data_IF_617303902747
#
_entry.id   IF_617303902747
#
_cell.length_a   1.000
_cell.length_b   1.000
_cell.length_c   1.000
_cell.angle_alpha   90.00
_cell.angle_beta   90.00
_cell.angle_gamma   90.00
#
_symmetry.space_group_name_H-M   'P 1'
#
loop_
_entity.id
_entity.type
_entity.pdbx_description
1 polymer ?
#
# COMPACT_ATOMS: atom_id res chain seq x y z
N UNK A 1 8.92 18.14 -4.28
CA UNK A 1 8.45 17.75 -4.16
C UNK A 1 7.42 17.70 -5.51
N UNK A 2 7.82 17.09 -6.15
CA UNK A 2 6.48 16.78 -7.51
C UNK A 2 5.40 15.80 -7.44
N UNK A 3 3.91 16.55 -7.66
CA UNK A 3 3.01 16.29 -7.49
C UNK A 3 2.54 14.62 -8.77
N UNK A 4 2.23 13.56 -7.88
CA UNK A 4 1.68 12.65 -9.62
C UNK A 4 -0.18 12.73 -8.76
N UNK A 5 -0.50 11.73 -9.65
CA UNK A 5 -2.20 11.40 -9.02
C UNK A 5 -2.11 10.32 -9.34
N UNK A 6 -2.87 9.38 -8.11
CA UNK A 6 -2.61 7.87 -8.48
C UNK A 6 -3.90 7.52 -9.54
N UNK A 7 -3.84 7.01 -10.82
CA UNK A 7 -4.33 6.51 -12.16
C UNK A 7 -4.96 4.72 -11.58
N UNK A 8 -4.17 4.00 -10.62
CA UNK A 8 -4.82 2.47 -10.67
C UNK A 8 -4.73 2.01 -8.89
N UNK A 9 -4.79 1.61 -8.43
CA UNK A 9 -4.10 1.05 -7.17
C UNK A 9 -4.88 -0.53 -7.08
N UNK A 10 -4.47 -1.39 -7.00
CA UNK A 10 -5.21 -3.18 -6.72
C UNK A 10 -4.97 -3.61 -5.61
N UNK A 11 -5.70 -4.43 -5.06
CA UNK A 11 -4.90 -5.46 -3.80
C UNK A 11 -5.29 -6.87 -4.73
N UNK A 12 -3.86 -7.82 -4.26
CA UNK A 12 -3.80 -9.12 -4.86
C UNK A 12 -3.86 -9.95 -3.53
N UNK A 13 -3.92 -11.21 -3.80
CA UNK A 13 -3.16 -12.34 -3.18
C UNK A 13 -1.82 -12.26 -3.37
N UNK A 14 -0.63 -12.64 -2.78
CA UNK A 14 0.71 -13.03 -3.15
C UNK A 14 0.84 -14.11 -3.85
N UNK A 15 -0.01 -14.82 -3.99
CA UNK A 15 -0.26 -15.99 -5.10
C UNK A 15 -0.92 -15.56 -6.30
N UNK A 16 -1.08 -14.67 -6.36
CA UNK A 16 -1.83 -14.10 -7.58
C UNK A 16 -0.75 -13.65 -8.75
N UNK A 17 0.08 -12.50 -7.90
CA UNK A 17 1.40 -12.65 -8.26
C UNK A 17 2.79 -13.22 -8.91
N UNK A 18 2.50 -14.17 -7.92
CA UNK A 18 4.08 -14.81 -7.69
C UNK A 18 3.50 -16.65 -7.21
N UNK A 19 4.00 -17.60 -7.94
CA UNK A 19 3.45 -18.97 -8.25
C UNK A 19 4.53 -19.57 -6.87
N UNK A 20 5.47 -19.46 -6.26
CA UNK A 20 5.85 -19.17 -5.36
C UNK A 20 5.98 -17.58 -4.58
N UNK A 21 5.79 -17.65 -3.23
CA UNK A 21 5.93 -16.36 -2.45
C UNK A 21 7.24 -16.19 -2.19
N UNK A 22 8.05 -14.78 -2.36
CA UNK A 22 9.21 -14.37 -2.35
C UNK A 22 9.56 -14.39 -0.31
N UNK A 23 11.02 -14.91 -0.71
CA UNK A 23 12.07 -15.65 0.72
C UNK A 23 11.55 -14.52 1.54
N UNK A 24 11.34 -12.90 1.47
CA UNK A 24 11.45 -11.75 2.18
C UNK A 24 9.99 -11.42 2.64
N UNK A 25 9.22 -12.06 2.19
CA UNK A 25 7.54 -11.98 2.85
C UNK A 25 7.71 -12.84 4.39
N UNK A 26 7.05 -12.28 4.97
CA UNK A 26 6.95 -13.12 6.57
C UNK A 26 5.56 -14.08 5.93
N UNK A 27 5.29 -15.09 6.71
CA UNK A 27 4.05 -16.40 6.04
C UNK A 27 2.85 -15.59 6.58
N UNK A 28 2.60 -14.58 7.03
CA UNK A 28 1.41 -13.44 7.43
C UNK A 28 1.59 -12.32 6.50
N UNK A 29 2.40 -12.10 5.58
CA UNK A 29 1.97 -11.41 4.30
C UNK A 29 1.55 -12.03 3.36
N UNK A 30 0.31 -12.05 3.35
CA UNK A 30 -0.55 -12.72 2.39
C UNK A 30 -1.25 -11.79 1.06
N UNK A 31 -1.25 -10.81 1.09
CA UNK A 31 -1.53 -9.02 0.48
C UNK A 31 -0.86 -8.20 -0.01
N UNK A 32 -1.26 -8.31 -1.19
CA UNK A 32 0.19 -7.13 -2.17
C UNK A 32 -0.98 -6.01 -2.70
N UNK A 33 -0.42 -4.82 -2.40
CA UNK A 33 -1.22 -3.30 -2.95
C UNK A 33 -0.21 -3.09 -3.83
N UNK A 34 -0.49 -3.23 -4.71
CA UNK A 34 0.11 -2.36 -5.94
C UNK A 34 -0.33 -1.14 -6.06
N UNK A 35 -0.27 -0.03 -6.27
CA UNK A 35 -0.29 1.47 -6.58
C UNK A 35 0.08 1.88 -7.57
N UNK A 36 -0.64 2.75 -8.71
CA UNK A 36 0.05 3.26 -9.69
C UNK A 36 0.35 4.62 -9.51
N UNK A 37 0.61 5.36 -9.55
CA UNK A 37 1.02 6.96 -9.84
C UNK A 37 1.27 7.59 -11.05
N UNK A 38 0.70 8.70 -11.76
CA UNK A 38 1.42 9.21 -12.79
C UNK A 38 1.84 11.02 -12.59
N UNK A 39 2.81 11.35 -13.20
CA UNK A 39 2.83 12.59 -13.38
C UNK A 39 3.77 12.90 -14.84
N UNK A 40 3.18 13.72 -15.61
CA UNK A 40 2.84 13.79 -16.53
C UNK A 40 3.16 12.80 -17.58
N UNK A 41 4.71 12.58 -18.20
CA UNK A 41 4.47 11.24 -18.70
C UNK A 41 5.11 9.86 -18.07
N UNK A 42 5.92 10.26 -16.70
CA UNK A 42 6.18 9.30 -16.03
C UNK A 42 5.52 8.75 -14.94
N UNK A 43 5.16 7.45 -15.27
CA UNK A 43 4.72 6.41 -14.36
C UNK A 43 6.22 6.03 -13.35
N UNK A 44 5.10 5.82 -12.03
CA UNK A 44 5.82 4.85 -10.73
C UNK A 44 4.70 4.36 -10.19
N UNK A 45 5.22 3.34 -9.90
CA UNK A 45 4.41 1.85 -9.23
C UNK A 45 5.16 1.70 -7.98
N UNK A 46 4.30 1.60 -6.93
CA UNK A 46 4.77 1.57 -5.79
C UNK A 46 3.72 0.36 -4.82
N UNK A 47 4.69 -0.34 -4.31
CA UNK A 47 4.31 -2.11 -3.88
C UNK A 47 3.91 -2.12 -2.18
N UNK A 48 2.71 -2.64 -1.46
CA UNK A 48 2.69 -2.35 -0.34
C UNK A 48 2.16 -3.94 0.26
N UNK A 49 2.98 -4.62 0.99
CA UNK A 49 2.30 -5.80 1.58
C UNK A 49 2.13 -5.75 3.34
N UNK A 50 0.67 -6.63 3.40
CA UNK A 50 0.36 -6.56 4.62
C UNK A 50 -0.27 -8.17 4.44
N UNK A 51 -1.69 -7.85 5.76
CA UNK A 51 -2.44 -9.18 6.04
C UNK A 51 -3.94 -8.05 5.83
N UNK A 52 -4.29 -8.37 5.15
CA UNK A 52 -6.09 -8.13 4.76
C UNK A 52 -6.81 -9.30 5.76
N UNK A 53 -7.48 -8.50 6.68
CA UNK A 53 -8.44 -9.14 7.81
C UNK A 53 -9.87 -10.01 6.51
N UNK A 54 -10.76 -10.75 7.37
CA UNK A 54 -12.24 -10.89 6.42
C UNK A 54 -12.83 -9.40 6.64
N UNK A 55 -12.65 -8.26 7.90
CA UNK A 55 -13.75 -6.72 7.34
C UNK A 55 -12.84 -5.65 6.70
N UNK A 56 -11.74 -6.83 5.73
CA UNK A 56 -11.25 -5.21 4.78
C UNK A 56 -10.06 -4.99 5.65
N UNK A 57 -10.27 -4.34 6.98
CA UNK A 57 -9.14 -3.60 7.39
C UNK A 57 -7.86 -4.60 7.34
N UNK A 58 -6.35 -3.73 8.03
CA UNK A 58 -5.51 -4.78 7.46
C UNK A 58 -4.68 -4.77 9.19
N UNK A 59 -4.27 -5.76 9.46
CA UNK A 59 -3.27 -5.82 10.63
C UNK A 59 -1.48 -4.94 10.87
N UNK A 60 -1.73 -3.99 11.78
CA UNK A 60 -0.33 -3.26 11.90
C UNK A 60 0.85 -4.06 12.48
N UNK A 61 0.02 -5.18 13.73
CA UNK A 61 0.65 -5.75 14.43
C UNK A 61 1.11 -7.02 13.97
N UNK A 62 2.94 -7.58 14.08
CA UNK A 62 2.95 -8.75 13.67
C UNK A 62 4.03 -9.05 14.68
N UNK A 63 4.78 -9.86 14.65
CA UNK A 63 5.72 -10.50 15.12
C UNK A 63 6.93 -10.13 14.92
N UNK A 64 6.94 -10.09 13.11
CA UNK A 64 7.97 -10.16 12.35
C UNK A 64 8.31 -8.98 12.02
N UNK A 65 9.25 -8.33 12.42
CA UNK A 65 9.95 -6.75 12.13
C UNK A 65 9.81 -6.64 10.75
N UNK A 66 10.16 -7.18 10.28
CA UNK A 66 10.24 -6.70 8.41
C UNK A 66 9.18 -6.47 7.88
N UNK A 67 8.13 -7.41 8.00
CA UNK A 67 6.66 -7.64 7.98
C UNK A 67 6.20 -6.42 8.72
N UNK A 68 6.33 -5.88 9.83
CA UNK A 68 5.80 -4.84 10.69
C UNK A 68 6.13 -3.52 9.64
N UNK A 69 7.63 -3.35 9.30
CA UNK A 69 8.24 -2.11 8.61
C UNK A 69 7.17 -1.45 7.69
N UNK A 70 6.85 -2.87 6.85
CA UNK A 70 6.17 -3.01 5.69
C UNK A 70 4.34 -2.10 5.96
N UNK A 71 4.18 -2.83 7.05
CA UNK A 71 2.51 -2.62 7.02
C UNK A 71 2.52 -1.11 7.69
N UNK A 72 3.78 -0.66 8.42
CA UNK A 72 3.91 0.51 9.05
C UNK A 72 4.30 1.72 7.64
N UNK A 73 4.52 1.45 6.89
CA UNK A 73 5.40 1.90 5.69
C UNK A 73 3.40 2.17 4.74
N UNK A 74 2.65 1.23 4.77
CA UNK A 74 1.20 1.13 4.13
C UNK A 74 0.03 2.11 5.62
N UNK A 75 0.67 2.25 6.57
CA UNK A 75 -0.32 2.91 7.55
C UNK A 75 0.19 4.26 7.68
N UNK A 76 1.11 5.00 7.06
CA UNK A 76 1.82 5.95 6.91
C UNK A 76 1.27 6.38 6.47
N UNK A 77 1.74 5.84 4.70
CA UNK A 77 0.53 6.33 3.51
C UNK A 77 -0.47 6.40 3.61
N UNK A 78 -1.00 5.77 4.08
CA UNK A 78 -2.72 5.88 4.42
C UNK A 78 -3.03 7.13 5.38
N UNK A 79 -2.25 7.40 6.41
CA UNK A 79 -2.65 8.40 7.52
C UNK A 79 -2.34 9.60 6.80
N UNK A 80 -1.64 9.92 5.85
CA UNK A 80 -0.70 10.88 5.41
C UNK A 80 -1.35 11.68 3.86
N UNK A 81 -1.85 10.56 2.85
CA UNK A 81 -2.65 11.42 2.09
C UNK A 81 -4.32 10.49 2.16
N UNK A 82 -4.68 10.10 2.97
CA UNK A 82 -6.12 9.77 3.01
C UNK A 82 -6.45 10.44 4.53
N UNK A 83 -5.66 11.18 5.46
CA UNK A 83 -6.47 11.80 6.63
C UNK A 83 -6.77 11.01 7.75
N UNK A 84 -6.11 9.55 7.37
CA UNK A 84 -7.26 8.39 8.74
C UNK A 84 -6.57 8.77 10.07
N UNK A 85 -6.92 9.09 11.03
CA UNK A 85 -6.39 9.14 12.13
C UNK A 85 -5.96 7.86 12.85
N UNK A 86 -6.79 6.38 12.53
CA UNK A 86 -6.46 5.29 12.83
C UNK A 86 -6.17 4.37 11.49
N UNK A 87 -5.20 4.22 10.68
CA UNK A 87 -5.04 3.63 10.08
C UNK A 87 -5.21 1.98 9.80
N UNK A 88 -5.58 1.43 11.21
CA UNK A 88 -5.64 -0.39 11.16
C UNK A 88 -7.56 0.01 11.04
N UNK A 89 -7.95 0.91 11.89
CA UNK A 89 -9.30 0.41 11.31
C UNK A 89 -9.71 1.01 10.04
N UNK A 90 -8.87 1.67 9.11
CA UNK A 90 -9.39 2.01 7.55
C UNK A 90 -9.82 0.31 6.69
N UNK A 91 -10.62 0.31 6.38
CA UNK A 91 -11.45 -0.47 5.36
C UNK A 91 -10.87 -0.30 4.05
N UNK A 92 -9.74 -1.33 3.85
CA UNK A 92 -8.48 -1.00 2.50
C UNK A 92 -9.68 -1.52 1.37
N UNK A 93 -10.33 -2.53 1.61
CA UNK A 93 -10.69 -3.38 0.15
C UNK A 93 -11.63 -2.47 -0.25
N UNK A 94 -12.89 -1.87 1.00
CA UNK A 94 -14.04 -0.51 0.20
C UNK A 94 -13.27 0.58 -0.09
N UNK A 95 -12.56 0.96 0.40
CA UNK A 95 -12.03 2.62 0.21
C UNK A 95 -10.48 2.52 -1.04
N UNK A 96 -9.77 0.99 -1.45
CA UNK A 96 -9.36 1.34 -2.24
C UNK A 96 -9.95 1.89 -3.79
N UNK A 97 -10.83 1.91 -4.06
CA UNK A 97 -11.62 2.28 -5.75
C UNK A 97 -10.90 3.68 -5.27
N UNK A 98 -11.61 4.36 -4.19
CA UNK A 98 -11.81 5.61 -4.06
C UNK A 98 -10.32 6.05 -4.02
N UNK A 99 -9.09 6.04 -4.05
CA UNK A 99 -7.82 6.53 -4.30
C UNK A 99 -7.70 6.81 -5.62
N UNK A 100 -8.03 6.24 -6.96
CA UNK A 100 -7.92 6.89 -8.00
C UNK A 100 -8.28 8.31 -8.48
N UNK A 101 -7.48 9.15 -9.03
CA UNK A 101 -7.87 10.26 -9.12
C UNK A 101 -7.05 11.27 -7.42
N UNK A 102 -6.33 10.38 -6.87
CA UNK A 102 -6.32 11.20 -5.43
C UNK A 102 -4.38 11.90 -6.08
N UNK A 103 -4.13 12.66 -5.48
CA UNK A 103 -2.80 13.56 -5.59
C UNK A 103 -1.74 13.07 -4.42
N UNK A 104 -0.78 12.65 -4.95
CA UNK A 104 0.43 12.17 -4.17
C UNK A 104 1.38 12.33 -4.51
N UNK A 105 2.31 12.85 -3.35
CA UNK A 105 3.70 13.71 -3.50
C UNK A 105 4.84 12.51 -3.85
N UNK A 106 5.65 12.98 -4.94
CA UNK A 106 7.06 11.97 -5.19
C UNK A 106 8.45 13.16 -4.50
N UNK A 107 9.38 11.84 -4.14
CA UNK A 107 10.36 12.33 -4.13
C UNK A 107 11.05 11.33 -5.11
N UNK A 108 12.01 11.98 -5.47
CA UNK A 108 12.80 11.75 -7.01
C UNK A 108 11.95 10.63 -7.66
N UNK A 109 11.87 9.00 -7.27
CA UNK A 109 11.48 7.48 -8.23
C UNK A 109 10.39 7.50 -7.56
N UNK A 110 10.30 7.73 -6.06
CA UNK A 110 9.30 6.91 -4.96
C UNK A 110 8.23 8.29 -4.99
N UNK A 111 7.05 7.32 -4.48
CA UNK A 111 5.80 8.18 -3.30
C UNK A 111 6.58 8.40 -2.09
N UNK A 112 6.59 9.71 -1.63
CA UNK A 112 6.63 10.15 -0.55
C UNK A 112 5.94 9.40 0.28
N UNK A 113 6.10 8.99 1.55
CA UNK A 113 5.82 8.47 2.76
C UNK A 113 6.66 8.68 4.29
N UNK A 114 6.35 9.67 4.59
CA UNK A 114 6.69 10.30 6.33
C UNK A 114 6.98 9.06 6.74
#
# INVERSE_FOLDING_TARGET
>A
MVKATIVNAKIYDVFDLWRKKPKQLAFNDTDVLVLTAKSGKKEIKETFFTCIKPDGTFALKTPNKMSHARREKLAKFIKYYFKVKDPEEYNLKENIKKWKGKKVELEKDFIYIP
#
